data_IF_902347170309
#
_entry.id   IF_902347170309
#
_cell.length_a   1.000
_cell.length_b   1.000
_cell.length_c   1.000
_cell.angle_alpha   90.00
_cell.angle_beta   90.00
_cell.angle_gamma   90.00
#
_symmetry.space_group_name_H-M   'P 1'
#
loop_
_entity.id
_entity.type
_entity.pdbx_description
1 polymer ?
#
# COMPACT_ATOMS: atom_id res chain seq x y z
N UNK A 1 11.03 -12.47 23.81
CA UNK A 1 11.92 -13.24 22.76
C UNK A 1 12.96 -11.96 22.15
N UNK A 2 12.78 -11.06 22.12
CA UNK A 2 13.68 -10.38 21.20
C UNK A 2 15.00 -10.45 22.89
N UNK A 3 14.74 -10.63 24.19
CA UNK A 3 15.90 -10.63 25.19
C UNK A 3 16.82 -11.82 24.52
N UNK A 4 16.30 -12.94 23.81
CA UNK A 4 16.98 -14.46 23.67
C UNK A 4 18.28 -14.19 21.79
N UNK A 5 18.32 -13.03 21.36
CA UNK A 5 18.54 -12.99 19.84
C UNK A 5 19.65 -11.90 20.27
N UNK A 6 21.31 -11.99 20.45
CA UNK A 6 21.94 -10.79 20.80
C UNK A 6 21.87 -9.97 19.24
N UNK A 7 22.03 -10.57 18.58
CA UNK A 7 21.30 -9.83 17.22
C UNK A 7 20.78 -8.69 17.08
N UNK A 8 19.28 -9.35 17.30
CA UNK A 8 18.37 -8.36 17.20
C UNK A 8 18.60 -7.31 18.53
N UNK A 9 19.09 -7.49 19.54
CA UNK A 9 19.00 -6.23 20.39
C UNK A 9 19.65 -5.52 19.71
N UNK A 10 20.73 -5.42 19.46
CA UNK A 10 21.56 -4.68 18.64
C UNK A 10 21.55 -3.86 17.34
N UNK A 11 20.46 -4.81 16.80
CA UNK A 11 19.53 -4.15 15.87
C UNK A 11 18.28 -3.15 16.50
N UNK A 12 17.82 -3.02 17.23
CA UNK A 12 16.92 -2.96 17.86
C UNK A 12 17.84 -1.77 18.95
N UNK A 13 18.64 -1.53 18.73
CA UNK A 13 19.32 -0.73 19.72
C UNK A 13 19.28 -0.86 21.01
N UNK A 14 18.54 -1.62 21.35
CA UNK A 14 17.80 -1.73 22.89
C UNK A 14 18.58 -1.38 24.18
N UNK A 15 19.74 -1.92 24.27
CA UNK A 15 20.81 -1.40 25.23
C UNK A 15 21.44 0.43 25.24
N UNK A 16 20.97 1.06 23.95
CA UNK A 16 21.29 2.40 23.74
C UNK A 16 20.73 3.52 24.66
N UNK A 17 21.05 4.36 25.83
CA UNK A 17 20.83 5.23 26.64
C UNK A 17 20.05 6.15 25.57
N UNK A 18 18.83 6.54 25.73
CA UNK A 18 17.97 7.24 25.31
C UNK A 18 17.37 8.85 26.41
N UNK A 19 17.50 9.76 25.93
CA UNK A 19 16.42 10.68 26.79
C UNK A 19 14.83 10.12 26.10
N UNK A 20 14.29 10.13 27.15
CA UNK A 20 12.53 10.04 27.52
C UNK A 20 12.17 11.26 28.10
N UNK A 21 10.65 11.23 27.45
CA UNK A 21 10.13 12.21 27.65
C UNK A 21 8.54 11.77 28.34
N UNK A 22 7.97 13.31 29.41
CA UNK A 22 6.86 13.26 29.88
C UNK A 22 5.72 14.36 29.31
N UNK A 23 4.33 13.89 29.33
CA UNK A 23 3.27 15.29 29.38
C UNK A 23 3.84 16.04 28.41
N UNK A 24 3.74 17.58 29.22
CA UNK A 24 3.77 18.60 28.15
C UNK A 24 5.65 18.85 28.06
N UNK A 25 5.84 17.89 28.44
CA UNK A 25 7.63 17.81 27.90
C UNK A 25 7.91 16.99 26.95
N UNK A 26 7.34 16.15 26.58
CA UNK A 26 6.94 15.11 25.18
C UNK A 26 6.17 15.85 24.08
N UNK A 27 5.42 16.51 24.53
CA UNK A 27 4.73 17.66 23.33
C UNK A 27 5.76 18.78 23.16
N UNK A 28 6.26 19.21 23.58
CA UNK A 28 7.08 20.53 23.67
C UNK A 28 8.46 19.63 22.87
N UNK A 29 9.21 18.73 22.87
CA UNK A 29 9.73 18.22 21.55
C UNK A 29 9.35 17.97 20.70
N UNK A 30 8.02 17.55 20.29
CA UNK A 30 7.56 17.21 19.35
C UNK A 30 7.34 17.99 18.82
N UNK A 31 7.05 19.33 19.33
CA UNK A 31 7.00 20.63 18.14
C UNK A 31 8.21 21.07 18.39
N UNK A 32 8.83 21.25 18.99
CA UNK A 32 10.42 21.59 18.63
C UNK A 32 11.18 21.29 17.43
N UNK A 33 10.91 19.49 17.07
CA UNK A 33 11.28 18.83 16.18
C UNK A 33 10.75 18.94 14.61
N UNK A 34 9.29 19.09 14.95
CA UNK A 34 8.21 19.19 13.61
C UNK A 34 8.53 19.55 12.62
N UNK A 35 8.99 20.68 12.60
CA UNK A 35 9.22 21.29 10.98
C UNK A 35 10.78 20.66 10.89
N UNK A 36 11.64 20.36 11.31
CA UNK A 36 12.69 19.46 10.92
C UNK A 36 12.09 18.05 10.52
N UNK A 37 11.19 17.34 10.98
CA UNK A 37 10.78 16.08 11.02
C UNK A 37 9.86 16.02 9.53
N UNK A 38 9.04 17.07 9.48
CA UNK A 38 7.93 17.24 8.64
C UNK A 38 9.28 17.13 7.01
N UNK A 39 10.12 18.17 6.86
CA UNK A 39 10.87 18.58 5.77
C UNK A 39 11.68 16.92 5.48
N UNK A 40 12.25 16.81 6.28
CA UNK A 40 13.03 15.28 6.26
C UNK A 40 12.01 13.84 5.86
N UNK A 41 11.27 14.20 6.37
CA UNK A 41 9.89 12.83 6.06
C UNK A 41 9.41 12.64 4.91
N UNK A 42 9.28 14.42 4.22
CA UNK A 42 8.73 14.42 2.89
C UNK A 42 9.25 14.21 2.03
N UNK A 43 11.05 14.63 2.23
CA UNK A 43 12.15 13.90 0.96
C UNK A 43 11.77 12.57 1.19
N UNK A 44 11.96 12.32 2.23
CA UNK A 44 12.62 10.18 2.53
C UNK A 44 10.83 9.86 1.46
N UNK A 45 9.78 9.91 1.86
CA UNK A 45 8.38 9.78 0.89
C UNK A 45 9.06 10.37 -0.42
N UNK A 46 9.33 11.37 -0.61
CA UNK A 46 9.44 11.76 -2.32
C UNK A 46 10.46 10.77 -3.00
N UNK A 47 11.52 10.37 -2.53
CA UNK A 47 12.58 9.14 -3.07
C UNK A 47 12.35 8.12 -2.87
N UNK A 48 11.12 7.32 -1.79
CA UNK A 48 10.95 6.01 -1.67
C UNK A 48 9.77 5.86 -2.84
N UNK A 49 8.73 6.75 -2.49
CA UNK A 49 8.10 6.45 -3.52
C UNK A 49 8.21 6.83 -5.60
N UNK A 50 9.41 7.77 -5.71
CA UNK A 50 10.30 7.63 -6.98
C UNK A 50 10.52 6.45 -7.30
N UNK A 51 11.79 6.21 -5.98
CA UNK A 51 12.08 4.65 -6.40
C UNK A 51 11.20 3.50 -6.89
N UNK A 52 10.19 3.72 -5.77
CA UNK A 52 9.30 2.41 -5.92
C UNK A 52 7.85 2.41 -7.54
N UNK A 53 8.42 3.37 -7.99
CA UNK A 53 7.38 3.62 -9.39
C UNK A 53 8.21 2.82 -10.29
N UNK A 54 9.78 2.24 -10.10
CA UNK A 54 10.70 1.25 -11.04
C UNK A 54 10.44 0.08 -10.66
N UNK A 55 9.61 -0.18 -9.54
CA UNK A 55 9.48 -1.88 -9.40
C UNK A 55 7.92 -1.98 -9.32
N UNK A 56 6.95 -1.02 -9.92
CA UNK A 56 5.67 -1.14 -9.80
C UNK A 56 4.88 -2.54 -10.13
N UNK A 57 4.65 -2.93 -9.02
CA UNK A 57 3.79 -4.20 -8.87
C UNK A 57 2.29 -4.71 -10.08
N UNK A 58 2.14 -3.25 -10.63
CA UNK A 58 0.84 -3.81 -11.34
C UNK A 58 1.72 -3.70 -12.91
N UNK A 59 2.76 -3.14 -12.85
CA UNK A 59 2.93 -2.94 -14.18
C UNK A 59 4.67 -3.13 -14.78
N UNK A 60 5.54 -2.50 -14.25
CA UNK A 60 7.18 -3.00 -14.50
C UNK A 60 7.56 -4.33 -13.87
N UNK A 61 7.52 -4.90 -12.99
CA UNK A 61 7.48 -6.12 -12.54
C UNK A 61 6.88 -7.04 -13.27
N UNK A 62 5.46 -7.09 -13.85
CA UNK A 62 4.75 -8.02 -14.59
C UNK A 62 5.28 -7.82 -15.88
N UNK A 63 5.87 -6.64 -16.54
CA UNK A 63 6.53 -6.71 -17.93
C UNK A 63 8.11 -7.29 -17.35
N UNK A 64 8.51 -7.21 -16.96
CA UNK A 64 10.15 -7.99 -16.36
C UNK A 64 9.58 -9.82 -16.39
N UNK A 65 9.18 -9.38 -15.53
CA UNK A 65 8.29 -11.20 -15.33
C UNK A 65 7.58 -11.93 -16.66
N UNK A 66 7.43 -11.35 -17.78
CA UNK A 66 6.30 -11.44 -18.99
C UNK A 66 7.62 -12.08 -19.88
N UNK A 67 8.91 -11.39 -19.76
CA UNK A 67 10.31 -11.95 -20.86
C UNK A 67 10.76 -13.05 -20.13
N UNK A 68 10.19 -13.61 -18.64
CA UNK A 68 10.95 -14.84 -18.31
C UNK A 68 10.04 -16.19 -18.37
N UNK A 69 8.44 -15.86 -18.23
CA UNK A 69 7.43 -17.25 -18.14
C UNK A 69 6.07 -16.75 -18.84
N UNK A 70 5.42 -17.90 -19.31
CA UNK A 70 4.00 -16.99 -19.54
C UNK A 70 3.33 -17.79 -18.57
N UNK A 71 3.57 -17.77 -16.99
CA UNK A 71 2.94 -18.60 -16.30
C UNK A 71 1.93 -17.47 -15.63
N UNK A 72 0.74 -17.73 -15.93
CA UNK A 72 -0.49 -16.96 -15.09
C UNK A 72 -0.36 -16.74 -13.56
N UNK A 73 -0.03 -18.02 -12.79
CA UNK A 73 0.24 -18.13 -11.53
C UNK A 73 1.33 -17.25 -11.22
N UNK A 74 2.34 -16.92 -11.64
CA UNK A 74 3.61 -15.95 -11.63
C UNK A 74 2.88 -14.66 -11.15
N UNK A 75 2.31 -14.03 -11.95
CA UNK A 75 1.36 -12.91 -12.35
C UNK A 75 0.73 -12.85 -10.68
N UNK A 76 -0.33 -13.91 -10.49
CA UNK A 76 -0.95 -13.89 -9.14
C UNK A 76 -0.38 -13.93 -8.23
N UNK A 77 1.09 -14.28 -8.06
CA UNK A 77 1.47 -14.75 -7.02
C UNK A 77 2.19 -13.21 -6.72
N UNK A 78 2.60 -12.45 -7.82
CA UNK A 78 3.03 -11.33 -7.34
C UNK A 78 1.49 -9.77 -7.13
N UNK A 79 0.62 -10.39 -7.84
CA UNK A 79 -0.32 -10.04 -6.87
C UNK A 79 -1.02 -10.14 -5.52
N UNK A 80 -0.88 -11.24 -5.02
CA UNK A 80 -0.94 -12.19 -3.92
C UNK A 80 0.02 -11.45 -3.01
N UNK A 81 1.25 -11.08 -3.01
CA UNK A 81 2.38 -10.73 -2.77
C UNK A 81 2.48 -9.12 -2.35
N UNK A 82 2.00 -7.96 -3.05
CA UNK A 82 1.45 -6.80 -3.48
C UNK A 82 0.63 -6.75 -2.39
N UNK A 83 -0.42 -7.66 -1.98
CA UNK A 83 -1.57 -7.28 -0.75
C UNK A 83 -1.40 -7.88 0.56
N UNK A 84 -1.12 -9.02 0.04
CA UNK A 84 -1.20 -9.89 1.32
C UNK A 84 -0.03 -9.86 1.99
N UNK A 85 1.36 -9.60 1.58
CA UNK A 85 2.89 -9.57 2.01
C UNK A 85 2.98 -8.29 2.69
N UNK A 86 2.01 -7.02 2.75
CA UNK A 86 1.59 -5.72 3.04
C UNK A 86 0.85 -5.89 4.58
N UNK A 87 -0.40 -6.74 4.78
CA UNK A 87 -1.23 -7.03 5.19
C UNK A 87 -0.65 -8.11 6.96
N UNK A 88 0.04 -9.23 5.83
CA UNK A 88 -0.07 -10.00 7.20
C UNK A 88 0.76 -10.18 8.00
N UNK A 89 2.05 -9.51 7.66
CA UNK A 89 3.54 -9.76 8.65
C UNK A 89 2.92 -8.57 9.46
N UNK A 90 2.32 -7.27 9.31
CA UNK A 90 1.99 -6.55 10.23
C UNK A 90 1.02 -6.48 11.76
N UNK A 91 0.14 -7.66 11.35
CA UNK A 91 -0.32 -8.55 12.75
C UNK A 91 0.18 -9.25 13.27
N UNK A 92 1.57 -9.54 12.46
CA UNK A 92 2.34 -10.99 13.94
C UNK A 92 3.03 -10.01 14.25
N UNK A 93 3.58 -8.38 14.24
CA UNK A 93 4.72 -7.81 14.19
C UNK A 93 4.42 -6.69 15.38
N UNK A 94 3.25 -6.36 14.92
CA UNK A 94 2.44 -4.84 15.96
C UNK A 94 2.84 -5.29 17.42
N UNK A 95 2.14 -6.27 18.25
CA UNK A 95 2.60 -6.56 19.48
C UNK A 95 4.28 -6.84 19.45
N UNK A 96 5.24 -7.09 18.96
CA UNK A 96 6.33 -7.10 19.21
C UNK A 96 6.55 -5.40 19.22
N UNK A 97 6.39 -4.92 18.27
CA UNK A 97 6.59 -3.24 17.94
C UNK A 97 6.29 -2.35 19.15
N UNK A 98 5.00 -2.62 20.17
CA UNK A 98 4.81 -1.72 21.03
C UNK A 98 5.48 -2.01 22.33
N UNK A 99 6.49 -3.15 22.21
CA UNK A 99 7.18 -3.25 23.63
C UNK A 99 8.71 -2.49 23.29
N UNK A 100 9.16 -2.03 21.86
CA UNK A 100 10.33 -1.43 21.67
C UNK A 100 10.23 0.12 22.26
N UNK A 101 10.96 0.76 22.80
CA UNK A 101 11.31 1.86 23.23
C UNK A 101 11.18 2.94 22.11
N UNK A 102 12.05 2.40 21.02
CA UNK A 102 12.59 3.41 19.66
C UNK A 102 12.49 2.97 18.65
N UNK A 103 11.52 3.55 17.81
CA UNK A 103 11.09 2.94 16.42
C UNK A 103 11.94 3.17 14.97
N UNK A 104 12.60 4.20 15.83
CA UNK A 104 13.62 4.42 14.58
C UNK A 104 15.12 3.75 14.29
N UNK A 105 15.46 3.08 14.97
CA UNK A 105 16.30 1.66 14.52
C UNK A 105 15.54 0.67 13.96
N UNK A 106 13.85 0.26 14.45
CA UNK A 106 13.52 -1.09 13.34
C UNK A 106 13.25 -0.35 11.82
N UNK A 107 12.72 1.09 12.08
CA UNK A 107 12.55 1.56 10.05
C UNK A 107 14.58 1.30 9.97
N UNK A 108 15.26 2.05 10.50
CA UNK A 108 16.53 2.08 9.56
C UNK A 108 17.07 0.53 9.89
N UNK A 109 18.18 0.29 10.98
CA UNK A 109 18.43 -1.34 10.30
C UNK A 109 17.67 -2.11 10.14
N UNK A 110 15.84 -2.47 10.64
CA UNK A 110 15.59 -3.54 10.03
C UNK A 110 15.15 -3.61 9.30
N UNK A 111 14.48 -2.63 8.63
CA UNK A 111 14.13 -1.54 7.30
C UNK A 111 15.14 -2.07 6.16
N UNK A 112 16.46 -1.65 6.72
CA UNK A 112 18.00 -1.71 5.59
C UNK A 112 17.87 -3.36 5.07
N UNK A 113 17.61 -4.59 5.52
CA UNK A 113 17.38 -5.53 5.41
C UNK A 113 16.37 -6.03 5.18
N UNK A 114 15.31 -6.36 5.64
CA UNK A 114 14.03 -6.18 5.42
C UNK A 114 13.41 -6.03 4.17
N UNK A 115 13.55 -4.97 3.92
CA UNK A 115 12.93 -4.23 2.81
C UNK A 115 13.50 -3.18 1.62
N UNK A 116 15.02 -3.18 1.45
CA UNK A 116 15.32 -2.32 0.70
C UNK A 116 16.91 -3.19 0.01
N UNK A 117 17.31 -3.92 1.13
CA UNK A 117 18.48 -4.72 0.43
C UNK A 117 18.02 -5.79 -0.36
N UNK A 118 16.67 -6.43 -0.23
CA UNK A 118 15.94 -7.39 -1.29
C UNK A 118 16.17 -7.15 -2.57
N UNK A 119 16.19 -5.59 -2.89
CA UNK A 119 15.61 -4.77 -4.35
C UNK A 119 17.12 -4.65 -5.18
N UNK A 120 17.91 -5.19 -4.14
CA UNK A 120 19.35 -5.39 -5.30
C UNK A 120 19.12 -6.56 -6.00
N UNK A 121 18.82 -7.75 -5.48
CA UNK A 121 18.40 -8.80 -5.84
C UNK A 121 17.19 -9.00 -7.48
N UNK A 122 16.45 -7.84 -7.32
CA UNK A 122 15.87 -7.47 -8.73
C UNK A 122 17.07 -7.44 -10.28
N UNK A 123 18.32 -6.38 -9.43
CA UNK A 123 19.21 -5.97 -9.83
C UNK A 123 19.80 -7.12 -10.41
N UNK A 124 19.96 -7.87 -9.91
CA UNK A 124 20.70 -8.76 -10.29
C UNK A 124 20.17 -10.42 -11.07
N UNK A 125 18.87 -10.60 -11.02
CA UNK A 125 17.94 -10.98 -11.34
C UNK A 125 17.76 -10.65 -13.07
N UNK A 126 17.59 -9.15 -13.34
CA UNK A 126 17.87 -8.43 -14.92
C UNK A 126 18.85 -8.87 -15.23
N UNK A 127 20.01 -8.78 -14.29
CA UNK A 127 21.63 -9.05 -15.13
C UNK A 127 21.53 -10.29 -15.93
N UNK A 128 20.75 -11.26 -14.89
CA UNK A 128 20.90 -12.69 -15.40
C UNK A 128 19.86 -13.11 -15.78
N UNK A 129 19.21 -12.37 -16.52
CA UNK A 129 17.46 -12.78 -17.49
C UNK A 129 18.11 -13.34 -18.83
N UNK A 130 19.28 -12.96 -19.88
CA UNK A 130 19.23 -13.68 -21.01
C UNK A 130 19.99 -15.44 -20.46
N UNK A 131 21.00 -15.12 -19.45
CA UNK A 131 21.53 -16.44 -19.75
C UNK A 131 21.16 -17.58 -18.93
N UNK A 132 20.70 -16.97 -17.68
CA UNK A 132 19.77 -17.88 -16.79
C UNK A 132 18.22 -17.49 -16.74
N UNK A 133 17.49 -17.49 -17.64
CA UNK A 133 16.06 -16.94 -17.21
C UNK A 133 15.54 -17.70 -16.11
N UNK A 134 15.76 -18.88 -15.91
CA UNK A 134 14.63 -19.24 -14.33
C UNK A 134 15.45 -19.12 -12.85
N UNK A 135 16.86 -19.28 -13.53
CA UNK A 135 17.24 -18.48 -11.66
C UNK A 135 16.70 -16.74 -11.57
N UNK A 136 16.80 -16.25 -13.05
CA UNK A 136 16.77 -15.00 -13.03
C UNK A 136 14.92 -14.45 -12.03
N UNK A 137 13.95 -15.64 -12.70
CA UNK A 137 13.07 -15.78 -11.91
C UNK A 137 12.59 -15.72 -10.68
N UNK A 138 13.44 -16.78 -10.63
CA UNK A 138 13.61 -17.46 -8.64
C UNK A 138 13.94 -16.14 -7.86
N UNK A 139 15.03 -15.19 -8.42
CA UNK A 139 15.54 -14.39 -8.14
C UNK A 139 14.94 -13.05 -7.53
N UNK A 140 13.60 -12.26 -8.68
CA UNK A 140 13.15 -11.85 -8.82
C UNK A 140 11.90 -12.39 -8.13
N UNK A 141 11.19 -13.19 -7.78
CA UNK A 141 10.27 -13.36 -7.14
C UNK A 141 10.77 -13.65 -5.23
N UNK A 142 11.82 -14.13 -5.01
CA UNK A 142 12.41 -13.84 -4.06
C UNK A 142 12.57 -12.58 -3.44
N UNK A 143 13.40 -11.68 -4.49
CA UNK A 143 13.63 -10.19 -4.13
C UNK A 143 12.15 -9.67 -3.84
N UNK A 144 11.27 -9.55 -4.62
CA UNK A 144 9.76 -9.13 -4.55
C UNK A 144 9.31 -9.59 -3.12
N UNK A 145 9.22 -10.69 -2.96
CA UNK A 145 8.54 -11.31 -1.82
C UNK A 145 9.16 -11.13 -0.67
N UNK A 146 10.44 -11.16 -0.88
CA UNK A 146 11.09 -10.45 0.71
C UNK A 146 11.32 -9.15 0.87
N UNK A 147 11.16 -8.30 -0.08
CA UNK A 147 10.60 -6.71 0.48
C UNK A 147 9.82 -6.69 0.49
N UNK A 148 8.50 -7.05 -0.22
CA UNK A 148 7.00 -6.80 0.35
C UNK A 148 6.42 -7.21 2.10
N UNK A 149 6.65 -8.24 2.20
CA UNK A 149 6.80 -9.26 3.83
C UNK A 149 7.39 -8.22 4.68
N UNK A 150 9.00 -7.64 4.69
CA UNK A 150 9.91 -7.08 5.24
C UNK A 150 8.94 -5.46 5.13
N UNK A 151 8.68 -4.56 4.20
CA UNK A 151 7.78 -3.64 4.16
C UNK A 151 6.28 -3.49 5.23
N UNK A 152 5.77 -5.08 5.28
CA UNK A 152 4.82 -5.04 5.98
C UNK A 152 5.01 -5.46 7.46
N UNK A 153 6.27 -6.47 7.55
CA UNK A 153 6.77 -6.25 8.77
C UNK A 153 7.03 -4.97 9.83
N UNK A 154 7.67 -3.82 9.13
CA UNK A 154 7.60 -3.10 9.93
C UNK A 154 7.03 -1.39 9.63
N UNK A 155 5.79 -2.33 8.59
CA UNK A 155 4.88 -0.84 8.68
C UNK A 155 3.99 -0.43 10.61
N UNK A 156 4.49 -1.16 10.79
CA UNK A 156 3.55 -0.65 12.45
C UNK A 156 4.59 0.25 13.13
N UNK A 157 6.09 -0.34 13.22
CA UNK A 157 7.23 0.76 13.74
C UNK A 157 6.76 2.24 12.99
N UNK A 158 6.70 1.96 11.56
CA UNK A 158 6.64 3.33 10.60
C UNK A 158 5.28 4.26 11.20
N UNK A 159 4.15 3.55 11.49
CA UNK A 159 2.72 4.31 11.92
C UNK A 159 3.18 4.51 13.20
N UNK A 160 3.81 3.95 14.42
CA UNK A 160 3.75 4.35 15.55
C UNK A 160 5.19 5.85 15.33
N UNK A 161 5.79 5.50 15.17
CA UNK A 161 7.10 6.66 14.41
C UNK A 161 6.25 7.94 14.01
N UNK A 162 5.61 7.68 12.62
CA UNK A 162 4.44 8.91 12.83
C UNK A 162 3.85 9.78 13.90
N UNK A 163 3.19 8.55 14.51
CA UNK A 163 2.71 9.12 15.76
C UNK A 163 3.45 9.80 17.17
N UNK A 164 4.27 9.35 17.20
CA UNK A 164 5.69 9.92 18.17
C UNK A 164 6.36 11.39 17.25
N UNK A 165 6.30 11.24 16.14
CA UNK A 165 6.91 12.91 15.67
C UNK A 165 6.33 13.65 15.08
N UNK A 166 5.29 13.50 15.05
CA UNK A 166 3.84 14.87 14.92
C UNK A 166 3.02 15.21 15.59
N UNK A 167 2.83 16.37 15.82
CA UNK A 167 1.77 16.57 16.82
C UNK A 167 0.06 16.25 16.05
N UNK A 168 -1.17 16.06 16.92
CA UNK A 168 -2.09 15.07 16.07
C UNK A 168 -2.69 15.84 15.24
N UNK A 169 -2.37 17.07 15.39
CA UNK A 169 -3.39 18.20 14.61
C UNK A 169 -2.79 18.30 13.68
N UNK A 170 -1.32 17.98 13.37
CA UNK A 170 -0.71 18.06 12.08
C UNK A 170 -0.38 16.62 11.30
N UNK A 171 -0.79 15.73 11.89
CA UNK A 171 -0.54 14.03 10.93
C UNK A 171 -1.37 14.12 9.62
N UNK A 172 -2.26 14.84 9.90
CA UNK A 172 -3.26 14.46 8.59
C UNK A 172 -2.16 15.56 7.45
N UNK A 173 -2.09 16.83 7.76
CA UNK A 173 -0.68 17.62 6.87
C UNK A 173 0.20 16.68 6.04
N UNK A 174 0.66 16.30 7.18
CA UNK A 174 2.29 15.20 6.96
C UNK A 174 1.84 13.83 6.07
N UNK A 175 0.71 13.38 6.25
CA UNK A 175 0.26 12.27 5.54
C UNK A 175 -0.61 12.80 3.79
N UNK A 176 -1.25 13.92 3.88
CA UNK A 176 -1.57 13.85 2.73
C UNK A 176 -0.79 15.12 1.96
N UNK A 177 0.29 15.84 2.71
CA UNK A 177 1.33 16.61 1.70
C UNK A 177 2.39 15.23 1.31
N UNK A 178 2.80 14.46 2.52
CA UNK A 178 4.07 14.02 2.13
C UNK A 178 3.42 12.58 0.57
N UNK A 179 1.99 12.49 0.93
CA UNK A 179 1.23 11.15 0.19
C UNK A 179 1.55 12.02 -1.63
N UNK A 180 0.78 13.50 -1.62
CA UNK A 180 1.08 14.06 -3.06
C UNK A 180 2.23 13.87 -3.54
N UNK A 181 3.45 14.59 -2.66
CA UNK A 181 4.60 14.78 -3.59
C UNK A 181 4.99 13.42 -3.42
N UNK A 182 4.70 12.05 -2.60
CA UNK A 182 5.28 11.35 -3.05
C UNK A 182 4.99 10.76 -4.55
N UNK A 183 3.55 10.65 -4.57
CA UNK A 183 2.93 10.29 -5.77
C UNK A 183 3.68 11.38 -6.72
N UNK A 184 3.33 12.26 -7.03
CA UNK A 184 3.93 13.20 -7.89
C UNK A 184 5.80 12.76 -8.33
N UNK A 185 6.50 12.56 -7.55
CA UNK A 185 7.40 12.11 -7.91
C UNK A 185 7.47 10.97 -8.17
N UNK A 186 7.15 10.07 -7.16
CA UNK A 186 6.61 8.53 -8.46
C UNK A 186 6.25 8.78 -9.69
N UNK A 187 5.28 9.36 -10.06
CA UNK A 187 4.86 9.66 -11.78
C UNK A 187 6.15 9.93 -12.53
N UNK A 188 6.94 10.83 -11.81
CA UNK A 188 8.40 11.40 -12.45
C UNK A 188 9.27 10.46 -12.94
N UNK A 189 9.16 9.35 -11.74
CA UNK A 189 9.82 7.99 -11.94
C UNK A 189 9.70 6.81 -13.13
N UNK A 190 8.24 7.25 -13.23
CA UNK A 190 7.76 6.30 -13.94
C UNK A 190 7.50 7.10 -15.51
N UNK A 191 7.93 7.96 -15.42
CA UNK A 191 8.61 8.86 -16.91
C UNK A 191 9.51 8.42 -17.52
N UNK A 192 10.57 8.14 -16.47
CA UNK A 192 11.86 8.08 -16.36
C UNK A 192 12.03 6.76 -17.13
N UNK A 193 11.01 5.47 -16.27
CA UNK A 193 11.21 4.19 -15.77
C UNK A 193 10.29 4.17 -18.27
N UNK A 194 9.82 4.54 -18.43
CA UNK A 194 9.43 4.90 -20.07
C UNK A 194 10.33 4.91 -21.12
N UNK A 195 11.33 6.05 -20.64
CA UNK A 195 12.50 6.60 -21.34
C UNK A 195 13.45 5.49 -21.04
N UNK A 196 13.89 4.86 -20.57
CA UNK A 196 15.05 4.08 -19.98
C UNK A 196 13.90 2.26 -20.26
N UNK A 197 13.62 2.19 -20.56
CA UNK A 197 12.81 0.77 -21.42
C UNK A 197 12.43 0.98 -22.72
N UNK A 198 11.95 2.53 -23.19
CA UNK A 198 12.12 2.47 -24.41
C UNK A 198 13.54 2.60 -25.53
N UNK A 199 14.59 3.09 -24.72
CA UNK A 199 15.98 3.82 -25.10
C UNK A 199 16.58 2.90 -25.05
N UNK A 200 16.61 1.26 -23.97
CA UNK A 200 17.88 0.74 -23.76
C UNK A 200 17.66 -0.98 -24.00
N UNK A 201 18.45 -1.29 -24.32
CA UNK A 201 18.19 -2.92 -24.84
C UNK A 201 18.08 -3.74 -24.00
N UNK A 202 16.93 -5.20 -23.89
CA UNK A 202 16.89 -5.78 -22.91
C UNK A 202 18.39 -6.28 -22.92
N UNK A 203 18.29 -7.19 -22.03
CA UNK A 203 18.44 -7.07 -20.20
C UNK A 203 18.64 -5.68 -20.01
N UNK A 204 19.36 -4.70 -20.04
CA UNK A 204 20.31 -3.37 -19.77
C UNK A 204 19.20 -2.48 -19.46
N UNK A 205 17.90 -2.53 -19.79
CA UNK A 205 16.62 -1.51 -19.57
C UNK A 205 16.15 -1.83 -18.45
N UNK A 206 16.48 -3.44 -17.96
CA UNK A 206 15.59 -3.72 -16.57
C UNK A 206 16.55 -3.28 -15.55
N UNK A 207 17.84 -3.96 -15.61
CA UNK A 207 18.79 -3.54 -15.30
C UNK A 207 19.23 -1.95 -14.83
N UNK A 208 18.66 -1.39 -15.38
CA UNK A 208 18.89 0.58 -15.27
C UNK A 208 17.88 0.85 -14.42
N UNK A 209 16.34 0.19 -14.58
CA UNK A 209 15.55 0.77 -13.87
C UNK A 209 15.57 0.17 -12.67
N UNK A 210 15.73 -1.22 -12.41
CA UNK A 210 15.48 -1.44 -10.92
C UNK A 210 16.48 -0.93 -10.17
N UNK A 211 17.98 -0.54 -10.97
CA UNK A 211 19.14 0.18 -10.11
C UNK A 211 18.73 1.25 -9.57
N UNK A 212 18.10 2.41 -10.45
CA UNK A 212 17.77 3.52 -9.99
C UNK A 212 16.31 3.07 -8.57
N UNK A 213 15.58 2.46 -9.05
CA UNK A 213 14.99 2.18 -8.18
C UNK A 213 15.20 1.72 -6.86
N UNK A 214 16.04 0.65 -6.64
CA UNK A 214 16.84 0.11 -5.81
C UNK A 214 17.94 1.04 -4.78
N UNK A 215 18.87 2.12 -5.14
CA UNK A 215 19.39 3.16 -5.37
C UNK A 215 18.56 4.77 -4.86
N UNK A 216 17.36 4.62 -5.35
CA UNK A 216 16.52 5.79 -4.66
C UNK A 216 15.69 5.47 -3.30
N UNK A 217 15.06 4.31 -3.30
CA UNK A 217 14.95 4.14 -1.98
C UNK A 217 15.87 3.19 -1.19
N UNK A 218 17.06 3.15 -1.21
CA UNK A 218 18.17 3.22 -0.41
C UNK A 218 18.85 4.45 -0.08
N UNK A 219 18.70 5.36 -0.48
CA UNK A 219 18.83 6.90 -0.51
C UNK A 219 18.15 7.77 0.44
N UNK A 220 16.65 7.06 -0.07
CA UNK A 220 15.17 7.57 0.91
C UNK A 220 15.80 6.93 2.42
N UNK A 221 16.24 6.18 2.44
CA UNK A 221 16.66 5.44 4.14
C UNK A 221 17.83 6.54 4.74
N UNK A 222 18.62 6.57 4.18
CA UNK A 222 19.04 7.90 4.85
C UNK A 222 18.85 9.69 5.08
N UNK A 223 17.87 9.69 4.64
CA UNK A 223 17.19 10.81 5.09
C UNK A 223 16.54 10.10 6.07
N UNK A 224 15.96 8.77 6.36
CA UNK A 224 15.03 8.69 7.73
C UNK A 224 15.96 8.37 9.02
N UNK A 225 17.22 8.15 8.78
CA UNK A 225 18.43 8.07 9.79
C UNK A 225 18.12 9.75 10.59
N UNK A 226 17.73 10.44 9.39
CA UNK A 226 17.52 12.02 10.19
C UNK A 226 16.56 12.05 10.99
N UNK A 227 15.65 11.35 10.87
CA UNK A 227 14.66 11.80 11.99
C UNK A 227 14.98 11.41 13.15
N UNK A 228 14.53 13.00 13.75
CA UNK A 228 14.47 13.06 15.06
C UNK A 228 13.28 12.65 16.64
N UNK A 229 13.23 11.18 16.96
CA UNK A 229 12.14 10.92 17.57
C UNK A 229 12.28 11.06 19.37
N UNK A 230 11.20 11.73 19.06
CA UNK A 230 10.83 11.91 20.71
C UNK A 230 10.20 10.76 21.39
N UNK A 231 11.34 10.08 22.60
CA UNK A 231 10.35 8.73 23.07
C UNK A 231 9.77 8.99 24.47
N UNK A 232 8.88 8.59 24.24
CA UNK A 232 7.49 8.99 25.38
C UNK A 232 8.14 7.66 26.72
N UNK A 233 8.38 8.17 28.13
CA UNK A 233 9.05 7.32 28.74
C UNK A 233 7.58 6.43 29.74
N UNK A 234 6.65 6.51 29.05
CA UNK A 234 5.28 5.27 29.64
C UNK A 234 5.33 4.29 27.88
N UNK A 235 5.16 3.06 28.13
CA UNK A 235 4.83 2.57 26.48
C UNK A 235 3.49 2.50 26.64
N UNK A 236 2.52 2.17 26.01
CA UNK A 236 1.19 1.96 25.88
C UNK A 236 0.83 0.54 26.90
N UNK A 237 -0.12 0.51 27.38
CA UNK A 237 -0.82 -0.28 28.18
C UNK A 237 -0.96 -1.67 27.49
N UNK A 238 -0.96 -3.08 27.33
CA UNK A 238 -0.50 -4.05 26.70
C UNK A 238 -1.90 -4.24 26.40
N UNK A 239 -2.60 -4.35 25.24
CA UNK A 239 -3.47 -5.01 25.05
C UNK A 239 -3.24 -6.80 24.75
N UNK A 240 -3.85 -8.00 25.43
CA UNK A 240 -3.67 -9.23 25.05
C UNK A 240 -4.03 -9.62 23.89
N UNK A 241 -3.23 -10.47 23.14
CA UNK A 241 -3.72 -10.82 21.78
C UNK A 241 -5.16 -11.50 21.78
N UNK A 242 -5.43 -12.15 22.77
CA UNK A 242 -6.46 -13.17 23.02
C UNK A 242 -7.90 -12.57 23.03
N UNK A 243 -7.65 -11.18 23.90
CA UNK A 243 -8.96 -10.65 23.85
C UNK A 243 -8.91 -9.40 22.61
N UNK A 244 -8.26 -9.59 22.06
CA UNK A 244 -8.39 -8.66 20.66
C UNK A 244 -9.01 -9.79 19.43
N UNK A 245 -8.43 -11.00 19.59
CA UNK A 245 -9.26 -11.94 18.71
C UNK A 245 -10.63 -12.29 18.96
N UNK A 246 -10.97 -12.72 20.36
CA UNK A 246 -12.15 -13.14 21.35
C UNK A 246 -13.46 -11.99 21.23
N UNK A 247 -13.19 -10.82 20.47
CA UNK A 247 -13.99 -9.81 20.46
C UNK A 247 -14.65 -9.47 19.34
N UNK A 248 -13.42 -10.26 17.92
CA UNK A 248 -14.18 -10.04 16.51
C UNK A 248 -15.40 -10.22 16.56
N UNK A 249 -15.63 -11.46 16.10
CA UNK A 249 -17.20 -11.97 15.99
C UNK A 249 -18.17 -11.81 16.72
N UNK A 250 -17.88 -10.84 18.12
CA UNK A 250 -19.56 -10.06 18.53
C UNK A 250 -19.69 -8.70 17.95
N UNK A 251 -18.55 -7.64 17.46
CA UNK A 251 -18.73 -6.66 16.55
C UNK A 251 -19.38 -7.09 15.60
N UNK A 252 -18.77 -8.13 14.63
CA UNK A 252 -19.36 -8.36 13.34
C UNK A 252 -21.02 -8.82 13.30
N UNK A 253 -21.67 -9.53 14.23
CA UNK A 253 -22.52 -10.54 14.68
C UNK A 253 -23.66 -8.80 15.14
N UNK A 254 -23.26 -8.13 16.10
CA UNK A 254 -24.14 -7.15 16.66
C UNK A 254 -24.06 -5.72 15.79
N UNK A 255 -23.15 -5.07 15.18
CA UNK A 255 -22.93 -4.08 14.19
C UNK A 255 -23.17 -4.16 13.11
N UNK A 256 -24.89 -4.45 12.48
CA UNK A 256 -25.10 -4.73 11.62
C UNK A 256 -24.86 -3.53 10.33
N UNK A 257 -24.73 -2.29 10.17
CA UNK A 257 -24.40 -0.71 9.47
C UNK A 257 -22.45 -1.33 9.01
N UNK A 258 -21.75 -1.93 9.72
CA UNK A 258 -20.49 -2.52 10.13
C UNK A 258 -20.17 -3.44 9.41
N UNK A 259 -21.26 -4.31 9.59
CA UNK A 259 -20.83 -5.83 8.90
C UNK A 259 -21.27 -5.80 7.22
N UNK A 260 -22.65 -4.47 6.93
CA UNK A 260 -22.33 -4.50 5.52
C UNK A 260 -21.31 -3.43 4.90
N UNK A 261 -20.55 -3.20 5.40
CA UNK A 261 -19.68 -2.36 5.21
C UNK A 261 -18.32 -3.38 4.64
N UNK A 262 -18.05 -3.78 5.89
CA UNK A 262 -16.81 -4.79 5.53
C UNK A 262 -17.54 -5.98 4.20
N UNK A 263 -18.74 -6.18 4.24
CA UNK A 263 -18.66 -7.22 2.89
C UNK A 263 -18.71 -6.54 1.54
N UNK A 264 -19.15 -4.76 1.77
CA UNK A 264 -18.54 -4.01 0.39
C UNK A 264 -17.44 -3.95 0.16
N UNK A 265 -16.59 -3.86 1.38
CA UNK A 265 -14.84 -3.42 1.04
C UNK A 265 -14.37 -4.90 0.80
N UNK A 266 -14.84 -6.53 1.50
CA UNK A 266 -14.31 -7.29 0.57
C UNK A 266 -14.85 -7.38 -0.77
N UNK A 267 -15.98 -7.01 -1.12
CA UNK A 267 -16.37 -7.48 -2.46
C UNK A 267 -15.74 -6.52 -3.37
N UNK A 268 -15.61 -5.25 -2.96
CA UNK A 268 -14.49 -4.18 -3.83
C UNK A 268 -13.03 -4.61 -3.90
N UNK A 269 -12.68 -5.53 -2.96
CA UNK A 269 -11.25 -6.18 -2.97
C UNK A 269 -11.50 -7.56 -3.82
N UNK A 270 -12.53 -8.37 -3.83
CA UNK A 270 -12.19 -9.35 -5.28
C UNK A 270 -11.96 -8.46 -6.65
N UNK A 271 -12.88 -7.12 -6.52
CA UNK A 271 -12.75 -6.51 -7.91
C UNK A 271 -11.75 -6.09 -8.15
N UNK A 272 -10.70 -5.73 -7.69
CA UNK A 272 -9.39 -5.33 -7.38
C UNK A 272 -8.75 -6.70 -8.19
N UNK A 273 -8.89 -7.78 -8.19
CA UNK A 273 -8.31 -9.01 -8.49
C UNK A 273 -7.87 -8.65 -9.93
N UNK A 274 -8.23 -7.91 -11.06
CA UNK A 274 -8.36 -7.58 -12.62
C UNK A 274 -6.42 -6.42 -12.44
N UNK A 275 -6.57 -6.15 -11.54
CA UNK A 275 -5.59 -5.29 -11.63
C UNK A 275 -4.11 -5.38 -11.89
N UNK A 276 -3.42 -6.56 -11.21
CA UNK A 276 -2.46 -7.27 -11.22
C UNK A 276 -2.56 -8.05 -12.86
N UNK A 277 -3.35 -7.86 -13.52
CA UNK A 277 -3.44 -8.75 -14.52
C UNK A 277 -3.61 -7.70 -16.02
N UNK A 278 -3.38 -6.11 -15.70
CA UNK A 278 -3.87 -4.94 -17.00
C UNK A 278 -2.81 -5.21 -17.74
N UNK A 279 -0.98 -5.36 -17.54
CA UNK A 279 -0.31 -5.18 -17.66
C UNK A 279 0.15 -6.10 -18.47
N UNK A 280 -0.38 -7.64 -17.98
CA UNK A 280 -0.32 -8.82 -18.86
C UNK A 280 -0.92 -8.97 -20.16
N UNK A 281 -2.36 -8.53 -19.73
CA UNK A 281 -3.40 -8.43 -20.96
C UNK A 281 -3.42 -7.58 -22.31
N UNK A 282 -2.26 -6.56 -21.80
CA UNK A 282 -1.75 -5.18 -22.73
C UNK A 282 -0.91 -6.00 -23.47
N UNK A 283 0.20 -6.78 -22.80
CA UNK A 283 1.21 -7.20 -23.71
C UNK A 283 0.96 -8.59 -24.24
N UNK A 284 0.19 -8.97 -23.90
CA UNK A 284 -0.34 -10.60 -24.67
C UNK A 284 -1.30 -10.39 -25.73
N UNK A 285 -2.32 -9.25 -25.84
CA UNK A 285 -3.29 -8.98 -26.73
C UNK A 285 -2.96 -7.67 -27.89
N UNK A 286 -1.84 -6.99 -27.30
CA UNK A 286 -1.49 -5.51 -28.26
C UNK A 286 -0.37 -6.07 -28.38
N UNK A 287 0.61 -6.72 -27.60
CA UNK A 287 2.04 -6.55 -28.20
C UNK A 287 2.03 -5.30 -27.43
N UNK A 288 2.46 -4.44 -27.17
CA UNK A 288 2.26 -3.12 -26.76
C UNK A 288 4.00 -3.02 -26.33
N UNK A 289 4.67 -1.71 -26.53
CA UNK A 289 6.37 -1.92 -26.32
C UNK A 289 6.32 -1.69 -24.81
N UNK A 290 7.69 -1.66 -24.32
CA UNK A 290 8.36 -2.27 -22.91
C UNK A 290 7.81 -0.82 -22.29
N UNK A 291 8.62 0.56 -23.26
CA UNK A 291 8.41 1.86 -23.03
C UNK A 291 6.62 2.16 -22.82
N UNK A 292 5.92 2.13 -23.37
CA UNK A 292 4.61 1.82 -23.40
C UNK A 292 3.94 1.60 -21.40
N UNK A 293 4.51 0.32 -20.71
CA UNK A 293 4.63 0.19 -19.63
C UNK A 293 4.59 1.13 -18.86
N UNK A 294 5.81 1.89 -19.22
CA UNK A 294 6.23 2.97 -18.52
C UNK A 294 5.18 3.68 -18.20
N UNK A 295 4.64 4.44 -19.06
CA UNK A 295 3.28 5.22 -19.47
C UNK A 295 1.95 4.54 -18.89
N UNK A 296 2.07 3.52 -18.69
CA UNK A 296 1.25 3.31 -18.19
C UNK A 296 1.57 3.00 -16.27
N UNK A 297 2.43 2.56 -15.88
CA UNK A 297 2.60 3.29 -14.48
C UNK A 297 2.55 4.97 -14.40
N UNK A 298 3.12 5.67 -15.19
CA UNK A 298 2.92 7.05 -14.91
C UNK A 298 1.13 7.95 -14.76
N UNK A 299 0.61 7.33 -15.54
CA UNK A 299 -0.90 7.66 -15.65
C UNK A 299 -1.86 7.29 -14.78
N UNK A 300 -1.63 5.56 -14.14
CA UNK A 300 -2.01 4.98 -13.58
C UNK A 300 -1.25 5.80 -11.80
N UNK A 301 -0.51 6.43 -11.85
CA UNK A 301 0.03 7.44 -10.30
C UNK A 301 -0.27 8.60 -11.22
N UNK A 302 -0.52 9.36 -11.88
CA UNK A 302 -1.33 10.50 -12.29
C UNK A 302 -2.92 10.56 -11.59
N UNK A 303 -3.53 8.88 -12.18
CA UNK A 303 -4.89 9.30 -11.96
C UNK A 303 -4.99 8.75 -10.66
N UNK A 304 -4.09 8.31 -9.73
CA UNK A 304 -3.86 8.13 -8.49
C UNK A 304 -4.04 9.29 -7.43
N UNK A 305 -2.77 10.17 -8.13
CA UNK A 305 -2.67 11.33 -7.69
C UNK A 305 -3.98 12.28 -7.24
N UNK A 306 -5.12 12.24 -8.97
CA UNK A 306 -6.23 12.92 -9.08
C UNK A 306 -7.02 12.11 -7.80
N UNK A 307 -8.07 11.05 -8.07
CA UNK A 307 -7.92 10.22 -6.96
C UNK A 307 -7.86 10.69 -5.66
N UNK A 308 -6.92 11.26 -4.96
CA UNK A 308 -6.55 11.39 -3.93
C UNK A 308 -6.68 12.38 -3.34
N UNK A 309 -6.94 13.76 -4.54
CA UNK A 309 -6.87 15.44 -4.27
C UNK A 309 -8.79 15.05 -4.20
N UNK A 310 -9.15 14.43 -5.68
CA UNK A 310 -10.57 14.98 -5.31
C UNK A 310 -11.53 14.29 -4.75
N UNK A 311 -11.22 12.91 -4.38
CA UNK A 311 -12.02 12.47 -4.04
C UNK A 311 -11.49 12.52 -2.39
N UNK A 312 -10.28 13.04 -1.97
CA UNK A 312 -10.27 13.48 -0.37
C UNK A 312 -11.06 14.70 -0.25
N UNK A 313 -11.27 16.00 -1.08
CA UNK A 313 -12.00 16.49 -0.78
C UNK A 313 -13.31 16.30 -1.23
N UNK A 314 -13.80 15.44 -1.80
CA UNK A 314 -15.74 15.05 -1.50
C UNK A 314 -15.61 14.64 -0.65
N UNK A 315 -14.98 13.77 0.22
CA UNK A 315 -15.43 12.83 1.40
C UNK A 315 -15.37 14.11 2.61
N UNK A 316 -14.59 14.94 2.40
CA UNK A 316 -14.48 16.14 3.98
C UNK A 316 -15.54 16.32 3.49
N UNK A 317 -16.72 17.08 2.46
CA UNK A 317 -18.13 17.21 2.24
C UNK A 317 -18.71 16.78 2.37
N UNK A 318 -18.65 15.81 1.51
CA UNK A 318 -19.90 14.72 1.17
C UNK A 318 -19.74 13.47 1.72
N UNK A 319 -18.93 13.22 3.08
CA UNK A 319 -18.86 11.76 3.68
C UNK A 319 -18.14 10.90 3.01
N UNK A 320 -17.10 9.78 3.52
CA UNK A 320 -16.08 9.14 2.77
C UNK A 320 -16.64 7.89 2.07
N UNK A 321 -17.89 7.84 2.64
CA UNK A 321 -19.32 6.54 2.09
C UNK A 321 -18.96 6.38 0.40
N UNK A 322 -19.49 8.16 -0.04
CA UNK A 322 -19.28 8.57 -1.11
C UNK A 322 -18.37 8.50 -1.97
N UNK A 323 -17.24 8.66 -1.45
CA UNK A 323 -15.76 8.18 -1.91
C UNK A 323 -15.38 7.25 -2.41
N UNK A 324 -15.86 6.08 -1.32
CA UNK A 324 -15.69 4.84 -1.37
C UNK A 324 -16.76 4.15 -2.85
N UNK A 325 -17.92 4.46 -2.57
CA UNK A 325 -18.69 4.21 -3.91
C UNK A 325 -18.28 4.76 -5.02
N UNK A 326 -17.73 5.89 -5.95
CA UNK A 326 -17.31 6.24 -6.41
C UNK A 326 -15.51 5.44 -6.93
N UNK A 327 -15.11 4.77 -5.81
CA UNK A 327 -13.63 4.16 -6.21
C UNK A 327 -14.28 2.86 -6.94
N UNK A 328 -15.46 2.22 -6.61
CA UNK A 328 -16.15 1.24 -7.11
C UNK A 328 -16.79 1.72 -8.66
N UNK A 329 -17.12 2.93 -8.79
CA UNK A 329 -17.18 3.07 -10.21
C UNK A 329 -16.04 3.16 -11.28
N UNK A 330 -15.27 3.51 -10.38
CA UNK A 330 -13.96 3.85 -11.30
C UNK A 330 -13.41 2.37 -11.85
N UNK A 331 -13.03 1.72 -10.98
CA UNK A 331 -12.59 0.30 -11.23
C UNK A 331 -13.63 -0.65 -12.18
N UNK A 332 -15.36 -0.14 -11.94
CA UNK A 332 -16.01 -1.18 -12.34
C UNK A 332 -15.57 -0.22 -14.23
N UNK A 333 -15.81 0.86 -14.23
CA UNK A 333 -15.50 1.29 -15.63
C UNK A 333 -14.15 0.97 -16.42
N UNK A 334 -13.46 1.13 -15.48
CA UNK A 334 -12.01 0.39 -16.27
C UNK A 334 -11.93 -0.84 -16.82
N UNK A 335 -12.65 -1.55 -15.60
CA UNK A 335 -12.58 -3.15 -16.31
C UNK A 335 -14.00 -3.36 -17.46
N UNK A 336 -14.48 -2.90 -17.33
CA UNK A 336 -15.55 -2.63 -18.97
C UNK A 336 -14.89 -2.34 -20.04
N UNK A 337 -14.42 -0.89 -19.99
CA UNK A 337 -13.44 -0.36 -20.78
C UNK A 337 -12.49 -1.99 -21.62
N UNK A 338 -11.56 -2.17 -20.57
CA UNK A 338 -10.87 -3.53 -20.72
C UNK A 338 -11.26 -4.68 -21.18
N UNK A 339 -12.83 -5.58 -20.74
CA UNK A 339 -13.49 -6.40 -21.59
C UNK A 339 -13.53 -6.05 -23.09
N UNK A 340 -14.11 -5.08 -23.31
CA UNK A 340 -14.48 -4.35 -24.87
C UNK A 340 -13.84 -3.76 -24.99
N UNK A 341 -11.94 -3.67 -24.68
CA UNK A 341 -10.95 -3.11 -25.66
C UNK A 341 -11.00 -3.67 -26.99
N UNK A 342 -11.27 -2.06 -27.88
CA UNK A 342 -11.38 -2.81 -29.52
C UNK A 342 -9.78 -2.52 -29.99
N UNK A 343 -9.06 -1.36 -28.93
CA UNK A 343 -7.67 -1.06 -29.47
C UNK A 343 -6.45 -1.37 -27.78
N UNK A 344 -5.59 -0.40 -28.19
CA UNK A 344 -4.49 -1.07 -26.95
C UNK A 344 -4.54 0.62 -26.59
N UNK A 345 -5.26 1.72 -27.04
CA UNK A 345 -5.11 3.64 -26.75
C UNK A 345 -6.50 3.18 -25.30
N UNK A 346 -7.02 2.16 -25.40
CA UNK A 346 -8.34 2.30 -24.42
C UNK A 346 -7.69 1.87 -22.82
N UNK A 347 -6.36 1.16 -22.87
CA UNK A 347 -5.57 0.72 -22.27
C UNK A 347 -4.86 1.62 -20.92
N UNK A 348 -4.89 3.34 -22.17
CA UNK A 348 -4.71 4.54 -21.22
C UNK A 348 -5.14 5.27 -20.08
N UNK A 349 -6.47 5.05 -20.75
CA UNK A 349 -7.94 5.21 -19.95
C UNK A 349 -8.28 4.33 -18.52
N UNK A 350 -8.19 3.11 -18.77
CA UNK A 350 -8.42 2.16 -17.93
C UNK A 350 -7.27 2.10 -16.57
N UNK A 351 -5.78 2.35 -16.86
CA UNK A 351 -5.02 2.58 -15.71
C UNK A 351 -5.15 4.21 -15.40
N UNK A 352 -5.35 5.14 -16.28
CA UNK A 352 -5.63 6.35 -15.41
C UNK A 352 -7.12 6.31 -14.92
N UNK A 353 -8.14 5.43 -14.80
CA UNK A 353 -9.04 5.22 -14.17
C UNK A 353 -9.09 4.41 -12.96
N UNK A 354 -8.14 3.17 -13.10
CA UNK A 354 -7.99 2.64 -12.12
C UNK A 354 -7.04 3.28 -10.66
N UNK A 355 -5.80 4.04 -11.10
CA UNK A 355 -5.03 5.21 -10.60
C UNK A 355 -6.27 5.94 -9.60
N UNK A 356 -6.94 6.70 -10.28
CA UNK A 356 -8.21 7.25 -9.79
C UNK A 356 -8.47 6.32 -8.81
N UNK A 357 -9.44 5.49 -9.24
CA UNK A 357 -10.15 4.26 -8.05
C UNK A 357 -8.91 4.14 -6.92
N UNK A 358 -7.88 3.96 -7.04
CA UNK A 358 -6.90 3.43 -6.02
C UNK A 358 -6.66 4.58 -5.12
N UNK A 359 -6.69 6.05 -6.09
CA UNK A 359 -6.57 7.23 -4.39
C UNK A 359 -7.82 7.34 -3.74
N UNK A 360 -8.45 6.73 -4.22
CA UNK A 360 -9.94 7.04 -3.61
C UNK A 360 -10.12 5.94 -2.17
N UNK A 361 -9.41 5.05 -2.51
CA UNK A 361 -9.19 3.68 -1.52
C UNK A 361 -8.25 4.33 -0.61
N UNK A 362 -7.28 5.25 -0.69
CA UNK A 362 -5.98 5.45 0.09
C UNK A 362 -6.64 6.41 0.98
N UNK A 363 -7.39 7.03 0.55
CA UNK A 363 -8.24 8.15 1.52
C UNK A 363 -9.04 7.61 2.27
N UNK A 364 -10.16 7.43 1.85
CA UNK A 364 -11.51 7.03 2.22
C UNK A 364 -11.41 5.69 2.93
N UNK A 365 -10.82 4.64 2.51
CA UNK A 365 -10.70 3.37 3.18
C UNK A 365 -10.36 3.24 4.22
N UNK A 366 -9.29 3.72 4.89
CA UNK A 366 -9.09 4.00 6.56
C UNK A 366 -9.86 4.67 7.47
N UNK A 367 -10.30 6.54 6.75
CA UNK A 367 -10.53 6.77 7.53
C UNK A 367 -12.49 6.86 7.54
N UNK A 368 -13.25 5.71 6.68
CA UNK A 368 -14.47 5.53 6.92
C UNK A 368 -14.64 4.46 7.86
N UNK A 369 -13.61 3.46 7.90
CA UNK A 369 -13.38 2.42 8.86
C UNK A 369 -13.74 2.66 10.23
N UNK A 370 -12.61 4.16 10.68
CA UNK A 370 -12.32 4.72 11.75
C UNK A 370 -13.89 5.44 12.13
N UNK A 371 -15.08 6.04 11.05
CA UNK A 371 -15.76 6.36 11.66
C UNK A 371 -17.07 5.49 11.89
N UNK A 372 -16.83 4.06 11.74
CA UNK A 372 -17.42 3.07 12.41
C UNK A 372 -17.20 3.17 13.72
N UNK A 373 -15.80 3.43 13.99
CA UNK A 373 -14.95 2.92 15.73
C UNK A 373 -15.96 3.54 16.30
N UNK A 374 -16.21 3.07 17.60
CA UNK A 374 -16.18 3.80 18.85
C UNK A 374 -15.31 4.16 19.35
N UNK A 375 -14.69 5.83 19.82
CA UNK A 375 -13.71 6.08 21.02
C UNK A 375 -12.95 4.69 21.54
N UNK A 376 -11.82 5.09 21.25
CA UNK A 376 -11.08 3.61 22.21
C UNK A 376 -11.24 2.59 21.49
N UNK A 377 -11.87 1.81 20.29
CA UNK A 377 -11.78 0.87 19.81
C UNK A 377 -11.27 0.68 18.16
N UNK A 378 -10.89 1.93 17.57
CA UNK A 378 -10.46 2.22 16.43
C UNK A 378 -9.32 1.25 15.94
N UNK A 379 -8.32 0.73 16.58
CA UNK A 379 -7.70 -0.39 16.68
C UNK A 379 -8.18 -1.93 15.90
N UNK A 380 -9.47 -1.89 16.94
CA UNK A 380 -9.74 -3.33 16.41
C UNK A 380 -10.53 -3.42 15.17
N UNK A 381 -11.34 -2.07 14.99
CA UNK A 381 -11.88 -2.30 13.91
C UNK A 381 -10.84 -2.11 12.42
N UNK A 382 -10.43 -1.34 12.53
CA UNK A 382 -8.75 -1.64 11.58
C UNK A 382 -8.03 -2.41 11.33
N UNK A 383 -8.48 -3.43 12.50
CA UNK A 383 -7.97 -4.53 12.56
C UNK A 383 -8.50 -6.15 11.84
N UNK A 384 -10.21 -6.16 11.94
CA UNK A 384 -11.45 -6.42 11.45
C UNK A 384 -10.93 -6.16 9.78
N UNK A 385 -10.97 -4.83 9.10
CA UNK A 385 -11.03 -4.51 8.26
C UNK A 385 -9.95 -5.36 7.35
N UNK A 386 -8.79 -5.69 7.76
CA UNK A 386 -7.19 -5.34 7.27
C UNK A 386 -7.24 -7.06 7.10
N UNK A 387 -7.49 -7.42 8.15
CA UNK A 387 -7.81 -8.82 8.13
C UNK A 387 -8.20 -9.31 6.46
N UNK A 388 -9.80 -9.00 7.24
CA UNK A 388 -10.35 -9.52 6.07
C UNK A 388 -9.95 -8.87 4.76
N UNK A 389 -9.66 -7.64 4.11
CA UNK A 389 -8.76 -7.45 2.76
C UNK A 389 -7.71 -7.89 2.58
N UNK A 390 -6.83 -8.48 3.61
CA UNK A 390 -5.67 -9.43 3.68
C UNK A 390 -5.91 -10.55 3.01
N UNK A 391 -7.23 -11.64 3.51
CA UNK A 391 -7.82 -12.77 3.21
C UNK A 391 -8.01 -12.40 1.63
N UNK A 392 -9.24 -11.40 1.32
CA UNK A 392 -9.45 -11.11 0.14
C UNK A 392 -8.03 -10.75 -0.97
N UNK A 393 -7.12 -10.33 -0.89
CA UNK A 393 -5.66 -9.86 -1.12
C UNK A 393 -5.14 -11.33 -2.14
N UNK A 394 -5.35 -12.33 -1.08
CA UNK A 394 -4.72 -13.54 -1.25
C UNK A 394 -5.85 -14.47 -2.29
N UNK A 395 -6.87 -14.24 -2.05
CA UNK A 395 -7.87 -15.47 -2.31
C UNK A 395 -7.84 -14.93 -4.30
N UNK A 396 -8.56 -13.19 -4.26
CA UNK A 396 -8.67 -12.76 -5.02
C UNK A 396 -7.95 -12.91 -6.27
N UNK A 397 -6.50 -12.93 -6.40
CA UNK A 397 -5.50 -13.01 -7.57
C UNK A 397 -4.91 -14.35 -8.09
N UNK A 398 -5.23 -15.63 -7.27
CA UNK A 398 -5.51 -16.78 -7.66
C UNK A 398 -6.82 -16.81 -8.68
N UNK A 399 -8.13 -16.12 -8.45
CA UNK A 399 -9.14 -16.33 -8.84
C UNK A 399 -8.47 -15.62 -10.37
N UNK A 400 -8.45 -14.58 -10.19
CA UNK A 400 -7.54 -13.90 -11.32
C UNK A 400 -6.94 -14.60 -12.27
N UNK A 401 -5.67 -15.27 -11.65
CA UNK A 401 -4.65 -16.35 -12.74
C UNK A 401 -6.12 -17.24 -13.22
N UNK A 402 -6.47 -18.01 -12.52
CA UNK A 402 -7.27 -18.97 -13.04
C UNK A 402 -7.81 -18.32 -14.39
N UNK A 403 -8.70 -17.61 -13.74
CA UNK A 403 -9.45 -16.54 -15.32
C UNK A 403 -8.53 -16.25 -16.24
N UNK A 404 -7.32 -15.78 -16.33
CA UNK A 404 -6.97 -14.89 -17.14
C UNK A 404 -5.85 -16.09 -17.45
N UNK A 405 -5.54 -17.37 -17.29
CA UNK A 405 -5.08 -18.55 -18.19
C UNK A 405 -6.32 -19.16 -19.43
N UNK A 406 -7.50 -18.78 -19.20
CA UNK A 406 -8.95 -18.65 -20.31
C UNK A 406 -9.05 -17.78 -20.73
N UNK A 407 -9.22 -16.39 -20.44
CA UNK A 407 -9.12 -15.00 -21.29
C UNK A 407 -9.11 -14.15 -20.77
N UNK A 408 -8.53 -12.98 -20.77
CA UNK A 408 -8.84 -11.97 -20.17
C UNK A 408 -10.17 -10.81 -19.75
N UNK A 409 -10.65 -11.19 -21.05
CA UNK A 409 -12.21 -10.79 -21.01
C UNK A 409 -13.07 -11.40 -19.76
N UNK A 410 -12.96 -12.75 -19.39
CA UNK A 410 -13.49 -13.18 -18.56
C UNK A 410 -12.90 -12.42 -16.99
N UNK A 411 -12.09 -12.11 -16.95
CA UNK A 411 -11.28 -11.82 -15.85
C UNK A 411 -11.78 -10.51 -15.91
N UNK A 412 -11.98 -9.97 -16.61
CA UNK A 412 -12.40 -8.41 -16.59
C UNK A 412 -14.13 -8.15 -16.03
N UNK A 413 -14.60 -8.75 -16.85
CA UNK A 413 -16.39 -8.76 -16.49
C UNK A 413 -16.36 -9.27 -15.08
N UNK A 414 -15.62 -10.45 -14.49
CA UNK A 414 -15.33 -10.91 -13.50
C UNK A 414 -15.17 -9.32 -12.36
N UNK A 415 -14.23 -9.05 -12.53
CA UNK A 415 -13.98 -7.95 -11.91
C UNK A 415 -14.67 -7.00 -11.68
N UNK A 416 -15.49 -6.29 -12.53
CA UNK A 416 -16.50 -5.85 -12.78
C UNK A 416 -18.04 -5.78 -12.13
N UNK A 417 -18.41 -7.35 -12.49
CA UNK A 417 -19.05 -7.67 -11.83
C UNK A 417 -19.31 -7.45 -9.75
N UNK A 418 -17.98 -7.68 -9.29
CA UNK A 418 -17.39 -7.51 -7.87
C UNK A 418 -17.51 -6.24 -7.57
N UNK A 419 -17.30 -5.26 -8.74
CA UNK A 419 -17.14 -3.95 -7.84
C UNK A 419 -18.46 -3.58 -8.45
N UNK A 420 -19.12 -3.80 -9.43
CA UNK A 420 -20.63 -3.44 -9.40
C UNK A 420 -21.63 -3.97 -8.38
N UNK A 421 -21.33 -5.28 -7.80
CA UNK A 421 -21.77 -5.80 -6.36
C UNK A 421 -21.23 -4.80 -5.52
N UNK A 422 -20.37 -4.90 -5.21
CA UNK A 422 -19.85 -3.73 -4.45
C UNK A 422 -20.42 -2.51 -4.00
N UNK A 423 -20.38 -1.70 -5.18
CA UNK A 423 -21.46 -0.67 -5.49
C UNK A 423 -22.42 -0.65 -4.96
N UNK A 424 -23.45 -1.42 -5.16
CA UNK A 424 -25.12 -1.94 -4.40
C UNK A 424 -25.17 -2.27 -3.48
N UNK A 425 -24.17 -3.08 -2.81
CA UNK A 425 -24.07 -3.08 -1.37
C UNK A 425 -23.85 -1.81 -0.61
N UNK A 426 -23.09 -1.12 -1.39
CA UNK A 426 -22.65 0.01 -0.41
C UNK A 426 -23.81 1.05 -0.43
N UNK A 427 -24.23 1.01 -1.95
CA UNK A 427 -25.58 1.96 -1.85
C UNK A 427 -26.57 1.48 -1.27
N UNK A 428 -27.08 0.50 -0.96
CA UNK A 428 -28.46 -0.17 -0.89
C UNK A 428 -28.28 -0.16 0.73
N UNK A 429 -27.23 -0.91 1.34
CA UNK A 429 -27.22 -1.83 2.95
C UNK A 429 -26.01 -0.90 3.58
N UNK A 430 -25.12 -0.10 2.97
CA UNK A 430 -24.58 0.79 4.16
C UNK A 430 -25.19 2.13 4.05
N UNK A 431 -25.13 2.67 5.35
CA UNK A 431 -25.12 3.78 5.93
C UNK A 431 -24.45 4.73 6.04
N UNK A 432 -24.53 6.20 6.21
CA UNK A 432 -23.09 6.74 6.15
C UNK A 432 -23.40 6.74 7.55
N UNK A 433 -21.92 6.71 8.37
CA UNK A 433 -22.10 7.19 9.71
C UNK A 433 -22.62 8.21 10.29
N UNK A 434 -21.98 9.54 9.66
CA UNK A 434 -22.06 11.13 9.61
C UNK A 434 -24.15 11.13 10.05
N UNK A 435 -24.66 10.89 9.60
CA UNK A 435 -25.93 10.46 9.47
C UNK A 435 -26.41 9.42 10.59
N UNK A 436 -25.83 8.99 11.15
CA UNK A 436 -26.73 7.86 11.79
C UNK A 436 -26.47 8.58 13.17
N UNK A 437 -28.06 8.66 14.02
CA UNK A 437 -28.65 8.80 15.12
C UNK A 437 -27.55 8.11 16.19
N UNK A 438 -27.00 8.88 17.03
CA UNK A 438 -26.25 7.81 17.99
C UNK A 438 -24.96 8.00 18.21
N UNK A 439 -24.00 8.72 17.15
CA UNK A 439 -22.74 9.31 17.83
C UNK A 439 -23.12 11.21 17.52
N UNK A 440 -23.67 11.44 18.76
CA UNK A 440 -23.54 12.58 19.52
C UNK A 440 -21.61 13.42 19.05
N UNK A 441 -21.98 14.08 18.34
CA UNK A 441 -20.40 15.14 18.37
C UNK A 441 -20.33 15.38 19.16
N UNK A 442 -18.55 15.21 20.09
CA UNK A 442 -18.29 15.69 21.38
C UNK A 442 -18.05 17.26 20.89
N UNK A 443 -18.23 17.70 19.88
CA UNK A 443 -18.03 19.34 19.11
C UNK A 443 -19.25 20.36 19.98
N UNK A 444 -20.39 19.72 20.70
CA UNK A 444 -21.64 20.50 20.97
C UNK A 444 -20.82 20.60 22.99
N UNK A 445 -20.53 20.78 23.51
CA UNK A 445 -19.94 20.97 25.00
C UNK A 445 -18.43 21.31 24.86
N UNK A 446 -17.79 22.64 24.18
CA UNK A 446 -16.90 23.17 24.74
C UNK A 446 -16.16 24.24 23.75
#
# INVERSE_FOLDING_TARGET
MADSIPLLRRLLELDKPHASFEGEHLQREIERHYRWNLTVSVIEMALFWFGLSFIASGTILPLFLSKLTDSTLVFALVALLAQGGWYLPQLLTANGVERVPRMLPIMVNVGFFAERLPLFLLVAAAALAVRSPTLALVLALVAYAWHVLGAGSIAPAWQELVGRCFPVDRRGLFMGAGGFIGTATGALGAVLSTALLGSLHYPTNFVAVFALGASSILVSLGFMTLIREPVPAALAARQSAQDFWSGLPEIVRTEGNFRWYLVGRVTLAFGAMGLGFVTLSALRMWHVSDGTVGLYTALLLVGQALGTITLGLLADRRGHKLSVEITAVGYLLAYLLLAWSPSAEIYYVAFLLSGFALGGQLVSGILLTLEYAPAGRQPTYVGIVNTSLGIAGIVAPLIGAWLASRGFVQLFLLAAVFNLAALVILRTQVRDPRHTPGVESVEALG
#
